data_IF_478855562379
#
_entry.id   IF_478855562379
#
_cell.length_a   1.000
_cell.length_b   1.000
_cell.length_c   1.000
_cell.angle_alpha   90.00
_cell.angle_beta   90.00
_cell.angle_gamma   90.00
#
_symmetry.space_group_name_H-M   'P 1'
#
loop_
_entity.id
_entity.type
_entity.pdbx_description
1 polymer ?
#
# COMPACT_ATOMS: atom_id res chain seq x y z
N UNK A 1 6.33 4.01 19.66
CA UNK A 1 6.04 3.40 20.91
C UNK A 1 4.37 4.32 20.28
N UNK A 2 3.98 3.75 19.73
CA UNK A 2 2.23 4.82 19.61
C UNK A 2 0.97 3.85 20.30
N UNK A 3 1.45 2.78 21.46
CA UNK A 3 0.34 1.92 21.88
C UNK A 3 -0.82 2.49 22.89
N UNK A 4 -0.93 3.42 22.15
CA UNK A 4 -2.47 3.76 22.85
C UNK A 4 -3.43 2.80 21.45
N UNK A 5 -4.57 2.26 22.27
CA UNK A 5 -5.61 1.81 21.37
C UNK A 5 -6.57 2.76 20.82
N UNK A 6 -5.50 3.61 19.54
CA UNK A 6 -6.94 4.70 18.68
C UNK A 6 -6.74 3.84 17.29
N UNK A 7 -7.95 4.90 16.60
CA UNK A 7 -8.41 4.40 14.81
C UNK A 7 -7.44 5.34 14.70
N UNK A 8 -6.78 5.35 13.45
CA UNK A 8 -6.44 6.43 12.48
C UNK A 8 -7.20 6.57 11.61
N UNK A 9 -7.76 7.58 11.66
CA UNK A 9 -8.84 8.09 11.06
C UNK A 9 -8.34 9.52 10.11
N UNK A 10 -8.38 9.24 8.27
CA UNK A 10 -7.87 9.63 7.21
C UNK A 10 -9.17 11.25 6.98
N UNK A 11 -8.46 12.12 6.81
CA UNK A 11 -9.46 13.40 6.22
C UNK A 11 -8.91 14.65 5.50
N UNK A 12 -9.42 15.15 5.41
CA UNK A 12 -9.34 16.57 4.33
C UNK A 12 -9.22 16.28 2.83
N UNK A 13 -8.16 17.46 2.08
CA UNK A 13 -8.96 17.65 0.60
C UNK A 13 -8.34 16.57 -0.07
N UNK A 14 -6.86 16.13 0.79
CA UNK A 14 -5.94 15.14 0.23
C UNK A 14 -6.65 13.57 -0.39
N UNK A 15 -8.16 13.38 0.75
CA UNK A 15 -8.21 11.89 0.63
C UNK A 15 -8.76 11.52 -0.74
N UNK A 16 -9.60 12.81 -1.41
CA UNK A 16 -9.91 12.62 -2.61
C UNK A 16 -9.10 12.61 -4.10
N UNK A 17 -8.03 12.42 -4.01
CA UNK A 17 -6.67 12.07 -4.73
C UNK A 17 -6.04 10.97 -4.55
N UNK A 18 -6.65 9.67 -3.48
CA UNK A 18 -6.17 8.76 -3.34
C UNK A 18 -6.92 7.61 -4.07
N UNK A 19 -6.26 6.48 -4.86
CA UNK A 19 -7.26 5.78 -5.23
C UNK A 19 -8.02 4.91 -3.80
N UNK A 20 -8.96 3.36 -4.55
CA UNK A 20 -9.56 2.98 -3.32
C UNK A 20 -8.76 1.86 -3.16
N UNK A 21 -7.63 1.49 -3.89
CA UNK A 21 -6.61 0.53 -3.53
C UNK A 21 -5.09 1.33 -2.73
N UNK A 22 -5.06 2.53 -3.12
CA UNK A 22 -3.93 3.20 -2.25
C UNK A 22 -4.42 3.35 -1.22
N UNK A 23 -5.73 3.96 -0.31
CA UNK A 23 -5.96 4.29 0.82
C UNK A 23 -6.16 2.68 1.24
N UNK A 24 -6.60 1.41 0.74
CA UNK A 24 -6.15 0.21 1.33
C UNK A 24 -4.51 0.05 1.69
N UNK A 25 -3.98 0.22 1.14
CA UNK A 25 -2.25 0.18 1.54
C UNK A 25 -1.95 1.14 2.62
N UNK A 26 -2.66 2.24 2.76
CA UNK A 26 -2.41 2.85 3.93
C UNK A 26 -2.68 2.57 5.56
N UNK A 27 -4.03 2.14 5.31
CA UNK A 27 -4.45 1.85 6.44
C UNK A 27 -4.60 0.21 6.52
N UNK A 28 -3.62 -0.72 5.76
CA UNK A 28 -2.94 -1.86 5.87
C UNK A 28 -1.28 -1.70 6.45
N UNK A 29 -0.77 -0.49 6.22
CA UNK A 29 0.38 -0.13 7.15
C UNK A 29 -0.40 0.49 8.24
N UNK A 30 -1.20 0.83 9.18
CA UNK A 30 -1.90 1.43 10.02
C UNK A 30 -1.44 0.35 11.38
N UNK A 31 -0.79 -0.16 11.07
CA UNK A 31 -1.14 -2.12 12.04
C UNK A 31 0.52 -1.91 12.97
N UNK A 32 1.43 -1.35 11.82
CA UNK A 32 3.11 -1.17 12.10
C UNK A 32 3.20 0.05 13.53
N UNK A 33 1.70 0.87 13.42
CA UNK A 33 2.19 1.80 14.54
C UNK A 33 1.49 1.56 15.42
N UNK A 34 0.77 0.04 15.44
CA UNK A 34 0.02 -0.05 16.72
C UNK A 34 -1.74 0.45 16.88
N UNK A 35 -2.05 1.06 15.73
CA UNK A 35 -2.94 1.34 15.60
C UNK A 35 -4.37 0.12 16.12
N UNK A 36 -5.49 0.23 16.37
CA UNK A 36 -6.95 -0.91 16.49
C UNK A 36 -6.84 -0.96 15.10
N UNK A 37 -7.34 -0.02 14.30
CA UNK A 37 -7.92 -0.64 12.95
C UNK A 37 -6.98 1.13 12.16
N UNK A 38 -7.52 1.21 10.83
CA UNK A 38 -7.72 2.49 10.23
C UNK A 38 -8.55 2.63 9.28
N UNK A 39 -9.12 3.86 9.05
CA UNK A 39 -10.09 4.19 8.42
C UNK A 39 -10.21 5.54 7.54
N UNK A 40 -11.00 5.63 6.30
CA UNK A 40 -10.86 6.83 5.44
C UNK A 40 -12.10 7.00 4.88
N UNK A 41 -12.98 7.90 4.75
CA UNK A 41 -14.30 8.50 4.51
C UNK A 41 -14.82 7.84 3.24
N UNK A 42 -16.20 7.40 3.37
CA UNK A 42 -16.45 6.74 2.17
C UNK A 42 -16.47 8.05 0.90
N UNK A 43 -15.93 7.68 -0.14
CA UNK A 43 -15.99 8.62 -1.28
C UNK A 43 -16.24 7.89 -2.78
N UNK A 44 -15.72 9.14 -3.88
CA UNK A 44 -16.48 8.24 -5.18
C UNK A 44 -15.39 7.14 -5.60
N UNK A 45 -14.00 7.36 -5.06
CA UNK A 45 -12.89 6.18 -5.47
C UNK A 45 -13.60 4.77 -5.28
N UNK A 46 -13.58 5.14 -4.06
CA UNK A 46 -14.47 3.31 -3.31
C UNK A 46 -15.65 2.69 -4.07
N UNK A 47 -16.18 3.91 -4.70
CA UNK A 47 -17.77 3.77 -5.06
C UNK A 47 -16.92 3.23 -6.99
N UNK A 48 -16.26 4.02 -7.09
CA UNK A 48 -15.40 3.09 -8.96
C UNK A 48 -15.00 1.74 -8.61
N UNK A 49 -14.39 1.64 -7.63
CA UNK A 49 -13.80 0.57 -6.90
C UNK A 49 -14.93 -0.50 -7.03
N UNK A 50 -16.01 -0.57 -6.12
CA UNK A 50 -17.23 -1.30 -6.30
C UNK A 50 -17.59 -1.65 -7.11
N UNK A 51 -18.24 -0.90 -7.93
CA UNK A 51 -18.40 -0.90 -9.83
C UNK A 51 -17.68 -1.72 -10.46
N UNK A 52 -16.03 -1.40 -10.26
CA UNK A 52 -15.52 -2.18 -11.04
C UNK A 52 -14.76 -3.80 -10.57
N UNK A 53 -15.03 -4.20 -9.57
CA UNK A 53 -15.40 -5.38 -8.75
C UNK A 53 -16.56 -6.05 -8.71
N UNK A 54 -18.11 -5.87 -9.83
CA UNK A 54 -18.78 -6.47 -9.90
C UNK A 54 -20.11 -5.88 -8.54
N UNK A 55 -19.66 -4.39 -7.98
CA UNK A 55 -20.75 -4.17 -6.57
C UNK A 55 -21.40 -3.25 -6.38
N UNK A 56 -21.58 -3.35 -7.87
CA UNK A 56 -22.31 -1.70 -7.99
C UNK A 56 -23.43 -1.15 -7.30
N UNK A 57 -24.48 -2.80 -6.81
CA UNK A 57 -25.38 -2.51 -5.75
C UNK A 57 -25.11 -2.03 -4.44
N UNK A 58 -24.01 -2.54 -4.07
CA UNK A 58 -23.63 -2.46 -2.72
C UNK A 58 -23.10 -0.51 -2.92
N UNK A 59 -22.22 -0.43 -4.02
CA UNK A 59 -21.97 1.23 -4.19
C UNK A 59 -23.10 2.24 -4.09
N UNK A 60 -24.69 1.92 -4.94
CA UNK A 60 -25.43 2.64 -5.06
C UNK A 60 -26.43 2.79 -3.49
N UNK A 61 -26.66 1.46 -2.99
CA UNK A 61 -26.75 1.06 -1.65
C UNK A 61 -26.17 2.50 -0.53
N UNK A 62 -25.24 2.40 -0.31
CA UNK A 62 -24.10 3.01 0.60
C UNK A 62 -23.82 4.65 0.03
N UNK A 63 -24.76 4.93 -1.16
CA UNK A 63 -24.68 6.05 -1.66
C UNK A 63 -25.79 6.90 -0.94
N UNK A 64 -26.92 6.41 -0.57
CA UNK A 64 -28.13 6.95 0.01
C UNK A 64 -27.92 6.91 1.34
N UNK A 65 -26.80 6.13 2.02
CA UNK A 65 -26.29 6.93 3.41
C UNK A 65 -24.88 7.53 3.47
N UNK A 66 -24.87 7.93 2.43
CA UNK A 66 -22.91 8.96 2.17
C UNK A 66 -23.00 9.58 3.53
N UNK A 67 -23.84 10.47 4.36
CA UNK A 67 -23.97 11.08 4.93
C UNK A 67 -23.87 10.70 6.20
N UNK A 68 -24.29 9.39 6.55
CA UNK A 68 -23.17 8.16 7.82
C UNK A 68 -22.28 7.88 7.57
N UNK A 69 -21.60 7.96 6.55
CA UNK A 69 -20.26 6.88 6.60
C UNK A 69 -19.16 8.09 6.17
N UNK A 70 -19.34 9.09 6.87
CA UNK A 70 -18.33 10.20 7.07
C UNK A 70 -18.24 11.01 8.17
N UNK A 71 -17.14 10.72 9.04
CA UNK A 71 -17.21 11.72 10.11
C UNK A 71 -18.27 13.28 10.19
N UNK A 72 -18.96 13.59 11.46
CA UNK A 72 -19.45 14.94 11.21
C UNK A 72 -18.65 15.87 11.32
N UNK A 73 -19.02 17.03 11.32
CA UNK A 73 -18.62 18.64 11.08
C UNK A 73 -18.56 19.07 12.35
N UNK A 74 -17.21 19.20 12.59
CA UNK A 74 -16.53 19.33 13.93
C UNK A 74 -16.12 18.17 14.53
N UNK A 75 -16.33 17.23 14.09
CA UNK A 75 -15.43 16.07 14.44
C UNK A 75 -14.00 16.39 15.76
N UNK A 76 -14.39 16.04 17.15
CA UNK A 76 -12.92 16.19 17.67
C UNK A 76 -12.14 14.71 17.64
N UNK A 77 -10.62 15.08 17.54
CA UNK A 77 -9.96 14.12 17.36
C UNK A 77 -8.39 14.51 18.78
N UNK A 78 -8.36 13.51 19.31
CA UNK A 78 -7.65 13.40 20.31
C UNK A 78 -6.35 13.83 20.34
N UNK A 79 -5.50 13.50 18.71
CA UNK A 79 -4.61 14.10 17.97
C UNK A 79 -4.99 14.46 16.54
N UNK A 80 -4.36 15.66 16.01
CA UNK A 80 -4.38 15.82 14.09
C UNK A 80 -2.65 15.29 14.20
N UNK A 81 -2.55 15.22 13.30
CA UNK A 81 -1.41 14.74 12.10
C UNK A 81 -1.67 15.65 10.69
N UNK A 82 -0.84 16.28 10.56
CA UNK A 82 -1.50 17.22 9.18
C UNK A 82 -0.06 16.56 8.10
N UNK A 83 -0.31 16.17 7.25
CA UNK A 83 0.29 15.61 5.84
C UNK A 83 0.25 15.90 4.64
N UNK A 84 1.42 17.36 3.64
CA UNK A 84 1.01 17.72 2.54
C UNK A 84 1.39 16.44 1.47
N UNK A 85 0.63 15.79 1.03
CA UNK A 85 0.55 15.28 -0.27
C UNK A 85 1.43 16.19 -1.32
N UNK A 86 1.32 17.03 -1.38
CA UNK A 86 2.27 17.64 -2.71
C UNK A 86 4.12 18.19 -2.17
N UNK A 87 3.66 18.48 -1.38
CA UNK A 87 5.56 17.87 -0.43
C UNK A 87 5.38 16.88 -0.45
N UNK A 88 5.01 15.60 -0.13
CA UNK A 88 5.72 14.13 -0.08
C UNK A 88 6.20 13.65 -1.37
N UNK A 89 8.12 13.53 -0.51
CA UNK A 89 8.38 12.95 -1.79
C UNK A 89 8.84 11.09 -1.03
N UNK A 90 8.88 10.25 -2.32
CA UNK A 90 9.60 8.82 -1.46
C UNK A 90 9.83 8.54 -0.38
N UNK A 91 9.34 7.48 0.50
CA UNK A 91 10.07 6.87 1.75
C UNK A 91 10.66 5.64 1.56
N UNK A 92 11.61 5.16 2.01
CA UNK A 92 12.51 3.73 2.58
C UNK A 92 12.79 3.59 3.92
N UNK A 93 11.81 2.35 4.48
CA UNK A 93 11.88 2.24 6.12
C UNK A 93 12.75 1.15 6.22
N UNK A 94 12.91 1.12 7.42
CA UNK A 94 14.22 0.01 7.54
C UNK A 94 15.52 0.76 8.33
N UNK A 95 16.42 -0.27 8.17
CA UNK A 95 16.42 -1.84 7.68
C UNK A 95 15.82 -2.94 8.62
N UNK A 96 15.99 -2.50 9.87
CA UNK A 96 15.07 -3.15 11.08
C UNK A 96 13.74 -2.95 12.08
N UNK A 97 13.31 -1.51 11.62
CA UNK A 97 12.42 -1.39 11.56
C UNK A 97 11.07 -0.47 10.54
N UNK A 98 9.62 -0.26 10.86
CA UNK A 98 8.97 0.23 9.94
C UNK A 98 8.76 1.62 10.48
N UNK A 99 9.14 1.80 10.77
CA UNK A 99 9.01 3.17 11.56
C UNK A 99 10.66 4.05 11.44
N UNK A 100 11.72 3.56 11.55
CA UNK A 100 12.87 4.26 10.75
C UNK A 100 12.48 5.08 9.06
N UNK A 101 12.22 5.76 9.26
CA UNK A 101 11.91 6.55 7.52
C UNK A 101 12.90 7.57 7.16
N UNK A 102 13.37 6.72 5.71
CA UNK A 102 14.25 7.59 5.49
C UNK A 102 13.82 8.15 4.00
N UNK A 103 14.09 9.26 3.81
CA UNK A 103 13.83 9.82 2.49
C UNK A 103 14.10 9.54 1.03
N UNK A 104 13.69 8.90 0.15
CA UNK A 104 14.74 8.20 -0.93
C UNK A 104 16.10 9.00 -1.40
N UNK A 105 15.68 10.60 -1.87
CA UNK A 105 16.69 11.68 -1.85
C UNK A 105 17.83 11.74 -0.98
N UNK A 106 17.97 10.86 0.23
CA UNK A 106 18.46 10.77 0.96
C UNK A 106 18.78 9.49 1.90
N UNK A 107 18.75 8.55 1.02
CA UNK A 107 18.93 6.91 1.62
C UNK A 107 20.67 6.55 0.89
N UNK A 108 21.31 7.17 0.08
CA UNK A 108 22.72 6.74 -0.23
C UNK A 108 23.54 7.45 1.00
N UNK A 109 23.26 8.77 1.14
CA UNK A 109 23.85 9.00 2.33
C UNK A 109 23.67 8.51 3.99
N UNK A 110 22.67 7.79 4.04
CA UNK A 110 22.11 7.29 4.92
C UNK A 110 22.91 5.64 5.44
N UNK A 111 22.92 5.36 4.23
CA UNK A 111 23.09 3.83 3.78
C UNK A 111 24.63 4.13 4.00
N UNK A 112 25.43 4.76 3.54
CA UNK A 112 26.53 4.70 3.67
C UNK A 112 27.03 5.26 5.38
N UNK A 113 26.77 6.35 5.81
CA UNK A 113 26.56 6.78 7.25
C UNK A 113 26.32 5.74 8.49
N UNK A 114 25.11 5.02 8.04
CA UNK A 114 25.23 3.59 8.66
C UNK A 114 25.67 2.49 8.53
N UNK A 115 26.84 2.54 7.82
CA UNK A 115 27.28 1.22 6.83
C UNK A 115 26.20 -0.17 6.43
N UNK A 116 24.95 0.26 6.02
CA UNK A 116 24.06 -0.51 5.33
C UNK A 116 24.85 -1.19 3.94
N UNK A 117 24.65 -2.74 3.70
CA UNK A 117 24.91 -3.10 2.24
C UNK A 117 24.29 -2.09 1.31
N UNK A 118 25.06 -1.94 0.45
CA UNK A 118 24.69 -0.68 -0.68
C UNK A 118 24.24 -1.96 -2.23
N UNK A 119 24.17 -3.07 -2.23
CA UNK A 119 24.09 -4.02 -3.17
C UNK A 119 22.36 -4.99 -2.62
N UNK A 120 21.62 -3.92 -3.67
CA UNK A 120 20.38 -4.86 -3.82
C UNK A 120 20.27 -6.48 -4.29
N UNK A 121 20.56 -7.34 -3.30
CA UNK A 121 20.73 -8.37 -3.86
C UNK A 121 19.11 -9.25 -4.37
N UNK A 122 17.84 -9.04 -3.53
CA UNK A 122 16.57 -9.15 -4.65
C UNK A 122 15.66 -7.97 -4.16
N UNK A 123 14.74 -8.02 -5.50
CA UNK A 123 13.70 -6.73 -4.90
C UNK A 123 12.25 -7.20 -5.01
N UNK A 124 11.07 -7.24 -4.01
CA UNK A 124 9.92 -7.81 -3.81
C UNK A 124 9.24 -7.66 -4.22
N UNK A 125 8.34 -7.57 -4.49
CA UNK A 125 7.06 -6.56 -4.64
C UNK A 125 5.77 -7.20 -4.61
N UNK A 126 4.30 -6.74 -4.03
CA UNK A 126 3.65 -7.75 -4.09
C UNK A 126 2.95 -7.55 -2.84
N UNK A 127 2.65 -8.77 -1.93
CA UNK A 127 1.93 -9.18 -0.88
C UNK A 127 0.74 -8.41 -0.75
N UNK A 128 0.21 -8.55 0.66
CA UNK A 128 -1.39 -7.82 0.66
C UNK A 128 -1.22 -6.28 0.60
N UNK A 129 -0.09 -5.66 1.03
CA UNK A 129 -0.35 -4.56 1.36
C UNK A 129 0.19 -3.18 -0.11
N UNK A 130 0.64 -4.12 -1.25
CA UNK A 130 1.12 -3.43 -2.46
C UNK A 130 0.72 -4.50 -3.91
N UNK A 131 0.17 -4.77 -3.84
CA UNK A 131 -0.60 -6.09 -5.16
C UNK A 131 -1.75 -5.53 -6.07
N UNK A 132 -2.19 -4.15 -5.69
CA UNK A 132 -3.56 -4.26 -6.30
C UNK A 132 -2.73 -4.34 -7.96
N UNK A 133 -3.87 -4.03 -8.99
CA UNK A 133 -3.61 -3.73 -10.48
C UNK A 133 -2.93 -2.58 -10.79
N UNK A 134 -2.99 -1.30 -9.37
CA UNK A 134 -2.15 -0.30 -9.78
C UNK A 134 -1.14 -0.31 -9.32
N UNK A 135 -0.60 -1.26 -8.68
CA UNK A 135 0.64 -1.00 -7.99
C UNK A 135 1.64 -1.78 -9.16
N UNK A 136 1.00 -2.45 -9.70
CA UNK A 136 2.12 -3.60 -10.25
C UNK A 136 2.50 -2.64 -12.00
N UNK A 137 1.37 -2.15 -12.56
CA UNK A 137 2.27 -1.09 -13.54
C UNK A 137 3.56 -0.34 -13.21
N UNK A 138 3.55 0.05 -12.20
CA UNK A 138 4.37 1.04 -11.49
C UNK A 138 5.86 0.35 -11.10
N UNK A 139 5.85 -0.66 -11.18
CA UNK A 139 6.92 -1.63 -11.04
C UNK A 139 7.88 -1.94 -12.32
N UNK A 140 9.22 -1.16 -12.32
CA UNK A 140 9.82 -0.77 -14.05
C UNK A 140 11.16 -1.71 -14.03
N UNK A 141 11.42 -2.95 -12.64
CA UNK A 141 12.64 -3.17 -12.56
C UNK A 141 12.56 -4.90 -12.87
N UNK A 142 13.99 -5.58 -12.19
CA UNK A 142 13.70 -7.18 -12.15
C UNK A 142 13.30 -7.09 -10.56
N UNK A 143 12.55 -7.43 -10.42
CA UNK A 143 11.54 -8.33 -9.53
C UNK A 143 11.08 -8.97 -9.08
N UNK A 144 11.03 -9.91 -8.03
CA UNK A 144 10.00 -11.05 -7.12
C UNK A 144 8.60 -10.48 -7.30
N UNK A 145 7.63 -10.81 -8.41
CA UNK A 145 6.06 -10.59 -8.05
C UNK A 145 5.15 -11.30 -7.34
N UNK A 146 4.20 -10.70 -6.33
CA UNK A 146 3.58 -11.89 -5.65
C UNK A 146 1.72 -10.87 -5.56
N UNK A 147 1.44 -11.31 -6.83
CA UNK A 147 -0.20 -10.60 -7.13
C UNK A 147 -1.04 -11.20 -5.30
N UNK A 148 -1.65 -10.38 -5.34
CA UNK A 148 -2.60 -10.61 -3.89
C UNK A 148 -3.83 -11.72 -4.30
N UNK A 149 -4.04 -11.83 -5.42
CA UNK A 149 -5.22 -13.04 -6.11
C UNK A 149 -4.93 -13.25 -6.74
N UNK A 150 -6.29 -13.98 -7.31
CA UNK A 150 -6.15 -14.88 -8.85
C UNK A 150 -6.90 -14.07 -9.41
N UNK A 151 -7.39 -13.31 -9.09
CA UNK A 151 -8.16 -12.29 -9.89
C UNK A 151 -7.17 -11.02 -10.45
N UNK A 152 -6.30 -10.49 -9.72
CA UNK A 152 -5.30 -9.75 -10.24
C UNK A 152 -4.69 -10.38 -10.94
N UNK A 153 -4.23 -11.86 -10.62
CA UNK A 153 -2.81 -12.05 -11.58
C UNK A 153 -3.47 -12.85 -13.08
N UNK A 154 -5.13 -12.73 -12.78
CA UNK A 154 -5.51 -12.98 -14.26
C UNK A 154 -5.31 -12.16 -15.14
N UNK A 155 -5.91 -10.78 -14.38
CA UNK A 155 -6.11 -9.47 -15.22
C UNK A 155 -4.72 -9.07 -15.64
N UNK A 156 -3.69 -8.86 -14.74
CA UNK A 156 -2.53 -8.30 -15.13
C UNK A 156 -1.43 -8.87 -15.98
N UNK A 157 -2.27 -10.94 -16.43
CA UNK A 157 -1.37 -11.38 -17.07
C UNK A 157 -2.67 -11.10 -18.68
N UNK A 158 -3.84 -10.78 -18.62
CA UNK A 158 -4.45 -10.34 -19.88
C UNK A 158 -4.20 -9.56 -20.35
N UNK A 159 -3.55 -8.18 -19.61
CA UNK A 159 -3.25 -6.82 -19.61
C UNK A 159 -1.74 -6.87 -20.43
N UNK A 160 -1.40 -7.70 -20.18
CA UNK A 160 0.31 -8.00 -20.72
C UNK A 160 1.24 -7.72 -19.79
N UNK A 161 0.79 -7.29 -18.33
CA UNK A 161 1.80 -7.02 -17.59
C UNK A 161 2.72 -7.92 -16.89
N UNK A 162 2.30 -9.01 -16.83
CA UNK A 162 3.07 -10.08 -16.51
C UNK A 162 4.19 -10.94 -17.67
N UNK A 163 3.81 -10.87 -18.67
CA UNK A 163 4.82 -10.44 -19.87
C UNK A 163 6.11 -9.90 -20.05
N UNK A 164 5.59 -8.11 -19.49
CA UNK A 164 6.43 -7.22 -19.33
C UNK A 164 7.12 -7.39 -18.08
N UNK A 165 7.28 -8.04 -16.84
CA UNK A 165 8.02 -8.40 -15.94
C UNK A 165 8.61 -9.80 -16.21
N UNK A 166 8.10 -10.72 -16.44
CA UNK A 166 9.40 -12.49 -17.02
C UNK A 166 10.47 -11.62 -18.20
N UNK A 167 9.84 -10.46 -19.05
CA UNK A 167 11.27 -10.33 -19.82
C UNK A 167 11.65 -9.19 -19.31
N UNK A 168 11.61 -8.56 -18.23
CA UNK A 168 13.10 -8.30 -17.64
C UNK A 168 13.73 -9.13 -16.90
N UNK A 169 13.40 -9.93 -16.61
CA UNK A 169 13.72 -11.09 -15.54
C UNK A 169 13.03 -11.26 -14.54
N UNK A 170 11.68 -10.88 -13.95
CA UNK A 170 11.14 -10.81 -12.89
C UNK A 170 10.90 -12.27 -12.64
N UNK A 171 10.83 -12.97 -11.33
CA UNK A 171 9.96 -13.90 -10.99
C UNK A 171 8.18 -13.91 -10.36
N UNK A 172 7.22 -14.00 -10.99
CA UNK A 172 6.32 -14.10 -10.22
C UNK A 172 5.84 -15.27 -9.51
N UNK A 173 5.69 -15.39 -8.29
CA UNK A 173 5.59 -15.96 -6.77
C UNK A 173 4.05 -16.74 -6.81
N UNK A 174 3.89 -17.62 -6.11
CA UNK A 174 2.15 -18.04 -6.36
C UNK A 174 1.31 -16.95 -5.29
N UNK A 175 0.70 -17.02 -5.52
CA UNK A 175 -0.76 -15.33 -4.70
C UNK A 175 -0.81 -15.80 -3.43
N UNK A 176 0.28 -15.81 -2.68
CA UNK A 176 0.11 -16.04 -1.20
C UNK A 176 1.07 -15.41 -0.96
N UNK A 177 1.66 -15.06 1.01
CA UNK A 177 2.19 -14.48 1.74
C UNK A 177 3.71 -14.50 1.07
N UNK A 178 3.87 -15.71 1.08
CA UNK A 178 5.57 -15.98 0.69
C UNK A 178 6.54 -15.59 1.37
N UNK A 179 7.37 -14.77 0.69
CA UNK A 179 8.36 -13.81 1.95
C UNK A 179 7.64 -12.93 2.42
N UNK A 180 6.82 -12.62 2.80
CA UNK A 180 6.30 -11.17 3.38
C UNK A 180 6.43 -11.79 4.95
N UNK A 181 5.93 -13.52 5.09
CA UNK A 181 6.03 -14.04 6.64
C UNK A 181 7.37 -14.68 6.79
N UNK A 182 8.23 -14.45 6.10
CA UNK A 182 9.44 -15.72 5.71
C UNK A 182 9.17 -17.14 5.07
N UNK A 183 8.04 -17.10 4.29
CA UNK A 183 8.20 -18.54 4.09
C UNK A 183 8.78 -18.35 2.83
N UNK A 184 9.91 -18.49 2.41
CA UNK A 184 10.80 -18.18 1.24
C UNK A 184 12.42 -18.96 1.41
N UNK A 185 12.16 -20.13 1.00
CA UNK A 185 13.83 -20.96 0.49
C UNK A 185 14.24 -19.97 -0.03
N UNK A 186 15.53 -19.38 0.51
CA UNK A 186 16.54 -18.39 -0.08
C UNK A 186 17.55 -18.98 0.32
N UNK A 187 18.27 -19.27 -1.38
CA UNK A 187 19.77 -20.08 -1.03
C UNK A 187 20.76 -19.44 -1.22
N UNK A 188 20.81 -18.27 -1.18
CA UNK A 188 22.17 -16.64 -1.98
C UNK A 188 22.55 -16.27 -0.49
N UNK A 189 21.82 -16.09 0.96
CA UNK A 189 22.60 -16.15 2.36
C UNK A 189 23.01 -17.00 3.02
#
# INVERSE_FOLDING_TARGET
>A
KGRDFAIVEYKGPGVESLSCTGMATICNMGAEIGATTSMFPFNHRMVDYLNATKRGDIANYAKQFAHNLKADEGAEYDQVIEINLSELEPHINGPFTPDLATRISKFAEEAKKNNWPEEIKVSLIGSCTNSSYEDMPRSASIFTITPGSEQVRATIARDGQLEAFESVGGLVLTNACGPCIGQWDRQDV
#
